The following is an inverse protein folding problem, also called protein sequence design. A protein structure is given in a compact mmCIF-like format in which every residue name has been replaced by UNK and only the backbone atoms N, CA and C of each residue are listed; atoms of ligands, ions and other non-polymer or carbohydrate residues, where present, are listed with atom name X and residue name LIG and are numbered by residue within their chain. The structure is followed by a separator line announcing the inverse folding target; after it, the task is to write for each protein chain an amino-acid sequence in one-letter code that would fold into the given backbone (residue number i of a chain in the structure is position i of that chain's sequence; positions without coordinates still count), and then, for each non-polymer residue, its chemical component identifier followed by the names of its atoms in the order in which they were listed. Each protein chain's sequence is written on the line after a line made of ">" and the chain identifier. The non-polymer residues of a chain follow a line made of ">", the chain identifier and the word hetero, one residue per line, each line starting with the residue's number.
data_IF_524216954651
#
_entry.id   IF_524216954651
#
_cell.length_a   1.000
_cell.length_b   1.000
_cell.length_c   1.000
_cell.angle_alpha   90.00
_cell.angle_beta   90.00
_cell.angle_gamma   90.00
#
_symmetry.space_group_name_H-M   'P 1'
#
loop_
_entity.id
_entity.type
_entity.pdbx_description
1 polymer ?
#
# COMPACT_ATOMS: atom_id res chain seq x y z
N UNK A 1 -5.83 -14.54 15.56
CA UNK A 1 -5.56 -14.52 14.22
C UNK A 1 -4.19 -14.64 14.58
N UNK A 2 -3.70 -13.94 15.22
CA UNK A 2 -2.01 -14.02 15.54
C UNK A 2 -1.18 -15.14 16.62
N UNK A 3 -1.87 -16.02 16.54
CA UNK A 3 -1.92 -17.39 17.47
C UNK A 3 -2.42 -18.44 17.05
N UNK A 4 -2.69 -18.97 15.05
CA UNK A 4 -3.16 -19.46 14.42
C UNK A 4 -2.48 -19.80 13.55
N UNK A 5 -2.10 -21.44 13.12
CA UNK A 5 -1.44 -21.49 11.93
C UNK A 5 -2.28 -21.85 10.52
N UNK A 6 -1.62 -21.78 9.68
CA UNK A 6 -1.65 -22.33 8.38
C UNK A 6 -3.60 -22.89 8.12
N UNK A 7 -3.46 -24.52 8.68
CA UNK A 7 -3.91 -25.36 8.71
C UNK A 7 -5.68 -24.85 9.46
N UNK A 8 -5.55 -23.81 10.68
CA UNK A 8 -6.48 -23.67 10.90
C UNK A 8 -6.91 -22.31 10.11
N UNK A 9 -6.81 -21.76 9.03
CA UNK A 9 -7.51 -21.05 7.82
C UNK A 9 -7.75 -21.98 6.53
N UNK A 10 -7.64 -22.58 6.54
CA UNK A 10 -7.98 -24.37 5.78
C UNK A 10 -9.42 -24.98 5.57
N UNK A 11 -10.11 -24.01 6.19
CA UNK A 11 -11.34 -24.65 6.39
C UNK A 11 -12.12 -24.86 5.07
N UNK A 12 -12.85 -25.88 4.98
CA UNK A 12 -13.06 -26.71 3.20
C UNK A 12 -14.42 -25.21 3.14
N UNK A 13 -14.76 -24.98 2.06
CA UNK A 13 -16.05 -24.60 1.49
C UNK A 13 -17.13 -25.09 1.68
N UNK A 14 -18.35 -24.41 2.25
CA UNK A 14 -19.59 -24.87 2.04
C UNK A 14 -20.21 -25.39 1.11
N UNK A 15 -21.18 -26.35 0.94
CA UNK A 15 -21.66 -27.68 0.26
C UNK A 15 -22.68 -27.06 -0.82
N UNK A 16 -21.82 -27.00 -1.97
CA UNK A 16 -22.62 -26.21 -2.96
C UNK A 16 -21.81 -25.01 -3.62
N UNK A 17 -20.90 -24.88 -3.05
CA UNK A 17 -19.64 -23.49 -3.70
C UNK A 17 -18.68 -24.48 -4.17
N UNK A 18 -18.04 -23.80 -5.44
CA UNK A 18 -17.48 -24.56 -6.22
C UNK A 18 -15.64 -23.67 -5.51
N UNK A 19 -15.21 -23.01 -4.62
CA UNK A 19 -14.23 -23.04 -3.83
C UNK A 19 -13.56 -24.08 -3.37
N UNK A 20 -12.42 -24.26 -2.98
CA UNK A 20 -12.12 -25.25 -2.25
C UNK A 20 -11.82 -24.72 -0.90
N UNK A 21 -11.48 -23.53 -0.37
CA UNK A 21 -11.83 -23.04 1.25
C UNK A 21 -12.42 -22.12 1.29
N UNK A 22 -13.23 -21.79 2.54
CA UNK A 22 -14.11 -20.22 2.74
C UNK A 22 -13.26 -19.40 3.00
N UNK A 23 -12.63 -18.65 2.02
CA UNK A 23 -12.03 -16.94 1.95
C UNK A 23 -13.11 -16.52 2.58
N UNK A 24 -14.62 -16.84 2.48
CA UNK A 24 -15.40 -15.17 3.37
C UNK A 24 -15.27 -15.83 4.90
N UNK A 25 -14.58 -16.62 5.42
CA UNK A 25 -14.57 -16.96 6.71
C UNK A 25 -13.41 -16.22 7.28
N UNK A 26 -12.22 -16.37 6.30
CA UNK A 26 -10.98 -15.91 6.70
C UNK A 26 -10.63 -14.20 6.61
N UNK A 27 -11.48 -13.94 5.81
CA UNK A 27 -12.07 -12.46 5.49
C UNK A 27 -12.91 -11.56 6.74
N UNK A 28 -13.74 -12.45 7.32
CA UNK A 28 -14.34 -11.62 8.14
C UNK A 28 -13.56 -11.86 9.40
N UNK A 29 -12.21 -12.97 9.97
CA UNK A 29 -11.54 -12.92 10.87
C UNK A 29 -10.43 -11.70 10.72
N UNK A 30 -10.03 -11.47 9.68
CA UNK A 30 -9.46 -10.64 9.38
C UNK A 30 -9.99 -9.08 10.01
N UNK A 31 -11.15 -9.10 9.44
CA UNK A 31 -12.09 -7.67 9.33
C UNK A 31 -12.44 -7.69 10.89
N UNK A 32 -12.49 -8.70 11.80
CA UNK A 32 -12.80 -8.89 13.06
C UNK A 32 -11.54 -8.63 14.13
N UNK A 33 -10.30 -9.22 13.67
CA UNK A 33 -9.06 -8.46 14.36
C UNK A 33 -8.55 -7.80 14.07
N UNK A 34 -8.78 -6.75 12.64
CA UNK A 34 -8.76 -5.05 12.71
C UNK A 34 -9.71 -4.46 13.37
N UNK A 35 -10.66 -4.93 13.81
CA UNK A 35 -11.83 -4.02 14.10
C UNK A 35 -11.61 -3.53 15.50
N UNK A 36 -12.00 -1.83 15.56
CA UNK A 36 -11.65 -0.60 16.07
C UNK A 36 -10.24 -0.43 15.86
N UNK A 37 -9.54 -0.47 14.59
CA UNK A 37 -8.72 -0.26 13.98
C UNK A 37 -7.81 -0.08 13.42
N UNK A 38 -6.60 -0.51 12.97
CA UNK A 38 -5.21 -1.43 12.69
C UNK A 38 -4.07 -0.85 13.90
N UNK A 39 -4.33 0.91 14.35
CA UNK A 39 -3.68 1.69 15.03
C UNK A 39 -3.92 0.88 17.02
N UNK A 40 -4.66 -0.12 17.09
CA UNK A 40 -5.64 -0.85 18.42
C UNK A 40 -4.60 -2.44 18.00
N UNK A 41 -4.21 -2.42 17.37
CA UNK A 41 -3.07 -3.89 16.87
C UNK A 41 -1.81 -3.86 17.36
N UNK A 42 -0.88 -4.38 18.21
CA UNK A 42 0.49 -4.00 17.92
C UNK A 42 1.30 -4.48 16.81
N UNK A 43 2.17 -3.83 16.28
CA UNK A 43 2.88 -3.96 15.15
C UNK A 43 3.65 -5.81 15.22
N UNK A 44 3.75 -6.40 16.79
CA UNK A 44 3.79 -7.83 16.66
C UNK A 44 2.75 -8.69 16.36
N UNK A 45 1.70 -8.31 16.60
CA UNK A 45 0.58 -9.06 16.46
C UNK A 45 0.13 -9.20 15.04
N UNK A 46 0.53 -7.42 14.13
CA UNK A 46 -0.39 -7.32 13.20
C UNK A 46 1.08 -8.26 12.07
N UNK A 47 2.27 -8.28 12.11
CA UNK A 47 3.24 -9.29 12.09
C UNK A 47 2.82 -10.20 11.63
N UNK A 48 2.61 -11.07 12.85
CA UNK A 48 2.58 -12.71 12.78
C UNK A 48 0.85 -12.77 11.94
N UNK A 49 -0.11 -11.94 11.58
CA UNK A 49 -1.03 -12.11 11.38
C UNK A 49 -0.50 -12.02 9.47
N UNK A 50 0.32 -11.14 9.37
CA UNK A 50 0.98 -10.59 7.56
C UNK A 50 1.67 -12.23 7.23
N UNK A 51 2.47 -12.57 8.20
CA UNK A 51 3.30 -14.04 8.02
C UNK A 51 2.10 -15.04 8.08
N UNK A 52 1.44 -15.47 8.27
CA UNK A 52 0.19 -16.38 7.82
C UNK A 52 -0.38 -15.86 7.39
N UNK A 53 -0.94 -14.78 6.78
CA UNK A 53 -1.72 -14.68 5.34
C UNK A 53 -1.17 -14.67 4.07
N UNK A 54 0.12 -14.42 3.99
CA UNK A 54 0.77 -14.58 3.06
C UNK A 54 0.94 -15.73 2.15
N UNK A 55 1.55 -16.82 2.86
CA UNK A 55 1.18 -18.07 2.43
C UNK A 55 -0.53 -18.97 2.58
N UNK A 56 -1.23 -18.33 3.15
CA UNK A 56 -2.73 -18.60 2.89
C UNK A 56 -3.18 -18.05 1.74
N UNK A 57 -2.74 -17.04 1.25
CA UNK A 57 -3.25 -16.38 -0.38
C UNK A 57 -2.40 -17.09 -0.89
N UNK A 58 -1.40 -17.60 -0.90
CA UNK A 58 -0.85 -18.73 -1.97
C UNK A 58 -1.31 -19.90 -2.12
N UNK A 59 -2.01 -20.61 -1.00
CA UNK A 59 -2.37 -21.73 -1.24
C UNK A 59 -3.88 -21.25 -1.80
N UNK A 60 -4.53 -20.41 -1.50
CA UNK A 60 -5.77 -19.94 -2.62
C UNK A 60 -5.44 -19.17 -3.69
N UNK A 61 -4.59 -18.88 -4.01
CA UNK A 61 -4.56 -18.38 -5.39
C UNK A 61 -4.55 -19.13 -6.70
N UNK A 62 -4.62 -20.27 -7.06
CA UNK A 62 -4.33 -21.42 -7.67
C UNK A 62 -6.15 -22.51 -7.86
N UNK A 63 -7.12 -21.80 -6.65
CA UNK A 63 -8.42 -22.20 -6.79
C UNK A 63 -8.70 -21.39 -8.35
N UNK A 64 -9.44 -22.22 -9.55
CA UNK A 64 -9.97 -21.64 -10.67
C UNK A 64 -11.17 -21.19 -10.25
N UNK A 65 -11.50 -20.85 -9.05
CA UNK A 65 -13.22 -20.17 -8.78
C UNK A 65 -12.84 -18.83 -8.33
N UNK A 66 -11.70 -18.37 -7.84
CA UNK A 66 -11.33 -17.43 -6.62
C UNK A 66 -11.33 -16.39 -7.87
N UNK A 67 -12.64 -15.89 -7.56
CA UNK A 67 -12.64 -13.91 -8.64
C UNK A 67 -11.71 -13.61 -7.78
N UNK A 68 -11.21 -12.29 -8.90
CA UNK A 68 -10.51 -10.94 -8.59
C UNK A 68 -10.59 -10.46 -7.63
N UNK A 69 -12.06 -9.91 -7.15
CA UNK A 69 -12.12 -9.00 -6.26
C UNK A 69 -12.25 -9.71 -4.33
N UNK A 70 -12.63 -11.19 -4.57
CA UNK A 70 -11.25 -11.77 -3.48
C UNK A 70 -10.72 -11.84 -3.11
N UNK A 71 -8.96 -11.85 -4.35
CA UNK A 71 -8.02 -12.45 -4.40
C UNK A 71 -7.86 -10.78 -4.16
N UNK A 72 -7.67 -9.96 -4.46
CA UNK A 72 -7.43 -8.68 -4.34
C UNK A 72 -7.98 -7.97 -3.13
N UNK A 73 -9.46 -8.71 -2.03
CA UNK A 73 -9.51 -8.10 -0.59
C UNK A 73 -8.53 -8.98 -0.14
N UNK A 74 -7.92 -10.07 -0.37
CA UNK A 74 -7.09 -10.46 0.48
C UNK A 74 -5.79 -10.36 0.30
N UNK A 75 -5.16 -9.91 -0.26
CA UNK A 75 -4.05 -9.46 -0.64
C UNK A 75 -3.89 -7.75 0.00
N UNK A 76 -4.65 -7.25 -0.31
CA UNK A 76 -4.69 -5.92 0.42
C UNK A 76 -5.69 -5.74 2.03
N UNK A 77 -5.73 -7.14 2.63
CA UNK A 77 -6.68 -6.77 3.92
C UNK A 77 -5.53 -5.83 5.14
N UNK A 78 -4.21 -6.32 4.55
CA UNK A 78 -3.10 -6.04 6.13
C UNK A 78 -2.20 -4.22 5.20
N UNK A 79 -2.18 -3.22 5.61
CA UNK A 79 -1.44 -2.58 5.42
C UNK A 79 0.47 -2.97 5.20
N UNK A 80 1.17 -2.16 4.83
CA UNK A 80 2.11 -2.75 4.09
C UNK A 80 3.07 -2.30 4.86
N UNK A 81 2.95 -1.16 6.21
CA UNK A 81 3.64 -1.91 7.95
C UNK A 81 3.23 -3.16 8.60
N UNK A 82 2.79 -3.96 8.33
CA UNK A 82 2.55 -5.24 8.63
C UNK A 82 3.29 -5.83 7.52
N UNK A 83 4.13 -5.73 7.05
CA UNK A 83 4.91 -6.68 5.90
C UNK A 83 6.38 -6.30 6.19
N UNK A 84 7.46 -7.31 6.25
CA UNK A 84 8.82 -6.78 5.91
C UNK A 84 9.14 -6.99 4.54
N UNK A 85 8.83 -8.04 4.13
CA UNK A 85 8.91 -8.70 2.57
C UNK A 85 7.48 -8.81 1.87
N UNK A 86 7.43 -8.33 0.45
CA UNK A 86 6.23 -8.66 -0.16
C UNK A 86 6.42 -9.98 -1.13
N UNK A 87 7.48 -10.50 -0.81
CA UNK A 87 8.01 -11.82 -2.01
C UNK A 87 6.45 -12.82 -1.78
N UNK A 88 6.59 -13.11 -0.93
CA UNK A 88 5.53 -13.97 -0.37
C UNK A 88 3.91 -13.60 -1.11
N UNK A 89 3.74 -12.80 -1.35
CA UNK A 89 2.59 -12.14 -1.79
C UNK A 89 2.75 -11.86 -3.45
N UNK A 90 4.06 -11.56 -3.91
CA UNK A 90 4.29 -11.73 -5.32
C UNK A 90 4.23 -13.37 -5.83
N UNK A 91 4.65 -14.33 -5.07
CA UNK A 91 4.40 -15.68 -5.43
C UNK A 91 3.10 -16.09 -5.33
N UNK A 92 2.02 -15.72 -4.62
CA UNK A 92 0.98 -15.82 -4.95
C UNK A 92 -0.34 -15.06 -6.24
N UNK A 93 0.96 -13.70 -6.28
CA UNK A 93 0.07 -13.16 -7.57
C UNK A 93 0.64 -13.89 -8.66
N UNK A 94 1.57 -13.95 -8.25
CA UNK A 94 2.04 -15.26 -9.90
C UNK A 94 1.13 -16.58 -10.33
N UNK A 95 0.94 -16.89 -9.35
CA UNK A 95 0.28 -18.13 -9.36
C UNK A 95 -1.02 -18.22 -9.59
N UNK A 96 -1.98 -16.75 -8.77
CA UNK A 96 -2.92 -16.47 -9.43
C UNK A 96 -3.05 -15.98 -11.01
N UNK A 97 -2.17 -15.49 -11.57
CA UNK A 97 -1.81 -15.07 -13.01
C UNK A 97 -1.81 -16.00 -13.83
N UNK A 98 -1.06 -17.36 -13.81
CA UNK A 98 -1.00 -18.18 -13.83
C UNK A 98 -2.18 -19.18 -14.30
N UNK A 99 -3.05 -19.34 -12.89
CA UNK A 99 -4.25 -20.19 -13.28
C UNK A 99 -5.15 -19.33 -14.29
N UNK A 100 -5.30 -18.29 -13.82
CA UNK A 100 -6.41 -17.17 -14.02
C UNK A 100 -5.87 -16.44 -15.49
N UNK A 101 -5.47 -17.26 -16.40
CA UNK A 101 -4.55 -16.79 -18.15
C UNK A 101 -5.67 -15.94 -18.61
N UNK A 102 -7.07 -15.84 -18.12
CA UNK A 102 -8.36 -15.32 -19.11
C UNK A 102 -8.81 -13.93 -18.14
N UNK A 103 -7.44 -13.63 -17.36
CA UNK A 103 -7.86 -12.16 -17.11
C UNK A 103 -7.75 -10.86 -18.16
N UNK A 104 -8.74 -10.17 -18.33
CA UNK A 104 -8.44 -8.73 -19.09
C UNK A 104 -7.11 -7.78 -18.35
N UNK A 105 -6.61 -7.21 -19.31
CA UNK A 105 -5.74 -6.41 -18.78
C UNK A 105 -5.94 -5.39 -17.81
N UNK A 106 -7.03 -5.06 -17.66
CA UNK A 106 -7.65 -3.97 -16.24
C UNK A 106 -7.33 -4.75 -14.64
N UNK A 107 -7.81 -6.15 -15.35
CA UNK A 107 -8.03 -6.86 -14.01
C UNK A 107 -6.57 -7.01 -13.33
N UNK A 108 -5.70 -7.43 -14.41
CA UNK A 108 -4.33 -7.92 -14.25
C UNK A 108 -3.35 -6.49 -13.65
N UNK A 109 -3.81 -5.38 -13.91
CA UNK A 109 -3.19 -4.36 -13.50
C UNK A 109 -3.63 -4.05 -12.15
N UNK A 110 -4.73 -4.20 -11.76
CA UNK A 110 -5.48 -3.90 -10.65
C UNK A 110 -4.70 -5.24 -9.33
N UNK A 111 -4.47 -6.28 -9.67
CA UNK A 111 -3.50 -7.42 -9.12
C UNK A 111 -2.23 -6.65 -8.98
N UNK A 112 -1.98 -6.90 -9.97
CA UNK A 112 0.07 -6.28 -9.67
C UNK A 112 0.10 -5.03 -8.95
N UNK A 113 -0.92 -4.14 -8.89
CA UNK A 113 -1.16 -2.74 -7.62
C UNK A 113 -1.18 -3.31 -6.26
N UNK A 114 -1.29 -4.70 -5.68
CA UNK A 114 -1.68 -5.09 -4.35
C UNK A 114 0.26 -4.95 -4.12
N UNK A 115 0.91 -5.79 -4.89
CA UNK A 115 2.41 -5.35 -4.10
C UNK A 115 3.35 -4.05 -3.80
N UNK A 116 3.80 -4.25 -2.93
CA UNK A 116 4.86 -2.83 -2.60
C UNK A 116 6.02 -3.67 -3.25
N UNK A 117 6.46 -3.17 -4.39
CA UNK A 117 8.04 -3.23 -5.18
C UNK A 117 9.22 -2.64 -4.28
N UNK A 118 8.94 -2.24 -3.71
CA UNK A 118 10.40 -1.58 -2.76
C UNK A 118 10.25 -2.48 -1.29
N UNK A 119 9.40 -3.73 -1.48
CA UNK A 119 9.75 -4.30 -0.41
C UNK A 119 9.92 -6.12 -1.40
N UNK A 120 10.08 -6.28 -2.65
CA UNK A 120 10.51 -7.62 -2.73
C UNK A 120 11.89 -7.35 -2.90
N UNK A 121 12.38 -8.62 -2.75
CA UNK A 121 13.61 -9.04 -2.69
C UNK A 121 14.31 -8.63 -4.31
N UNK A 122 15.89 -8.79 -4.25
CA UNK A 122 16.31 -8.63 -5.59
C UNK A 122 15.93 -10.04 -6.49
N UNK A 123 15.98 -11.04 -5.71
CA UNK A 123 15.45 -12.39 -6.76
C UNK A 123 14.25 -12.17 -7.06
N UNK A 124 12.94 -12.30 -6.13
CA UNK A 124 11.60 -11.28 -6.52
C UNK A 124 11.95 -10.62 -8.17
N UNK A 125 12.30 -9.57 -7.50
CA UNK A 125 12.21 -8.47 -8.57
C UNK A 125 12.87 -8.84 -10.29
N UNK A 126 14.32 -9.93 -9.78
CA UNK A 126 14.19 -10.50 -11.22
C UNK A 126 13.66 -11.31 -12.21
N UNK A 127 13.22 -12.12 -10.72
CA UNK A 127 11.91 -13.28 -11.80
C UNK A 127 10.83 -12.01 -12.65
N UNK A 128 10.22 -11.12 -11.12
CA UNK A 128 9.65 -10.23 -12.09
C UNK A 128 9.55 -9.82 -13.40
N UNK A 129 10.52 -8.97 -13.84
CA UNK A 129 11.55 -8.12 -14.82
C UNK A 129 11.53 -9.52 -15.75
N UNK A 130 11.32 -10.76 -15.58
CA UNK A 130 11.54 -11.68 -17.09
C UNK A 130 9.95 -12.22 -16.97
N UNK A 131 9.20 -12.20 -16.12
CA UNK A 131 7.65 -12.40 -16.08
C UNK A 131 6.19 -12.08 -17.05
N UNK A 132 6.36 -12.78 -17.94
CA UNK A 132 5.35 -12.56 -18.98
C UNK A 132 3.84 -12.31 -18.77
N UNK A 133 3.80 -12.87 -17.44
CA UNK A 133 2.56 -12.85 -16.99
C UNK A 133 1.51 -11.60 -16.16
N UNK A 134 2.29 -10.58 -15.94
CA UNK A 134 2.11 -9.72 -15.63
C UNK A 134 2.07 -8.35 -16.56
N UNK A 135 1.19 -7.19 -16.30
CA UNK A 135 1.53 -6.00 -17.13
C UNK A 135 2.88 -6.09 -17.84
N UNK A 136 2.55 -5.10 -19.18
CA UNK A 136 3.58 -5.13 -19.85
C UNK A 136 4.97 -4.53 -18.75
N UNK A 137 6.31 -4.51 -19.43
CA UNK A 137 7.76 -4.12 -18.79
C UNK A 137 7.44 -2.16 -18.30
N UNK A 138 6.79 -1.43 -19.04
CA UNK A 138 6.62 -0.43 -18.93
C UNK A 138 5.65 -0.18 -18.08
N UNK A 139 4.58 -0.96 -17.82
CA UNK A 139 3.43 -0.91 -16.92
C UNK A 139 3.83 -0.88 -15.24
N UNK A 140 4.45 -2.10 -15.04
CA UNK A 140 5.45 -2.32 -13.99
C UNK A 140 6.16 -1.61 -13.62
N UNK A 141 7.52 -1.25 -14.63
CA UNK A 141 8.16 -0.08 -13.94
C UNK A 141 7.80 1.35 -14.02
N UNK A 142 6.35 1.54 -14.30
CA UNK A 142 5.37 2.80 -14.10
C UNK A 142 4.93 2.83 -13.20
N UNK A 143 4.48 1.68 -12.44
CA UNK A 143 3.46 1.12 -11.12
C UNK A 143 4.70 1.73 -10.07
N UNK A 144 6.70 0.96 -10.73
CA UNK A 144 7.65 1.51 -9.10
C UNK A 144 8.30 2.47 -9.57
N UNK A 145 7.74 3.08 -10.43
CA UNK A 145 8.22 4.65 -10.44
C UNK A 145 7.09 5.94 -9.28
N UNK A 146 5.82 5.25 -9.68
CA UNK A 146 4.99 6.31 -9.14
C UNK A 146 5.08 5.92 -7.57
N UNK A 147 5.17 4.32 -7.05
CA UNK A 147 5.43 4.13 -5.86
C UNK A 147 6.57 4.71 -5.08
N UNK A 148 7.89 4.73 -5.67
CA UNK A 148 8.45 5.49 -5.22
C UNK A 148 8.36 7.50 -4.78
N UNK A 149 7.85 7.83 -5.99
CA UNK A 149 7.56 9.04 -6.14
C UNK A 149 6.11 9.62 -5.02
N UNK A 150 5.17 8.53 -4.86
CA UNK A 150 4.57 8.86 -3.86
C UNK A 150 5.31 8.96 -2.51
N UNK A 151 6.08 8.60 -2.33
CA UNK A 151 7.29 7.88 -0.83
C UNK A 151 7.78 9.54 -0.31
N UNK A 152 8.48 10.03 -1.27
CA UNK A 152 9.43 11.44 -1.60
C UNK A 152 8.36 12.40 -1.07
N UNK A 153 7.00 12.16 -1.47
CA UNK A 153 6.69 13.07 -1.29
C UNK A 153 5.95 13.23 0.56
N UNK A 154 6.00 12.08 0.73
CA UNK A 154 5.93 11.69 2.47
C UNK A 154 6.99 12.02 3.15
N UNK A 155 8.25 11.83 2.46
CA UNK A 155 9.54 11.93 3.53
C UNK A 155 10.00 13.70 3.53
N UNK A 156 9.65 14.19 2.49
CA UNK A 156 9.56 15.70 2.69
C UNK A 156 8.96 16.44 3.25
N UNK A 157 8.19 15.70 4.57
CA UNK A 157 7.49 16.27 5.39
C UNK A 157 8.35 16.37 7.11
N UNK A 158 9.26 15.59 7.59
CA UNK A 158 9.81 15.01 8.57
C UNK A 158 11.19 15.61 8.74
N UNK A 159 11.61 17.15 8.67
CA UNK A 159 12.85 17.40 9.02
C UNK A 159 12.83 19.02 9.30
N UNK A 160 12.55 19.39 10.91
CA UNK A 160 12.60 20.66 11.52
C UNK A 160 14.15 21.04 12.06
N UNK A 161 14.80 21.75 11.10
CA UNK A 161 16.09 22.25 10.86
C UNK A 161 15.95 23.66 11.67
N UNK A 162 17.01 23.94 12.47
CA UNK A 162 16.91 25.31 12.70
C UNK A 162 18.52 26.04 12.02
N UNK A 163 17.76 26.70 11.57
CA UNK A 163 19.36 27.41 10.78
C UNK A 163 18.87 29.37 10.93
N UNK A 164 19.29 29.57 12.21
CA UNK A 164 20.52 30.82 12.67
C UNK A 164 20.79 31.52 11.16
N UNK A 165 20.80 33.06 11.63
CA UNK A 165 20.62 34.11 10.46
C UNK A 165 22.21 34.33 10.36
N UNK A 166 21.82 34.89 8.73
CA UNK A 166 22.83 36.30 8.83
C UNK A 166 22.33 36.77 6.70
N UNK A 167 21.45 37.83 6.79
CA UNK A 167 21.26 38.71 6.15
C UNK A 167 22.45 39.83 5.36
N UNK A 168 22.90 39.97 4.17
CA UNK A 168 23.49 40.96 3.87
C UNK A 168 23.16 41.85 2.26
N UNK A 169 23.08 42.76 2.16
CA UNK A 169 22.08 43.54 0.87
C UNK A 169 22.09 45.28 1.17
N UNK A 170 23.16 46.06 0.66
CA UNK A 170 22.41 47.54 0.48
C UNK A 170 21.55 47.93 -0.66
N UNK A 171 20.97 48.65 -1.16
CA UNK A 171 21.05 50.47 -0.71
C UNK A 171 19.91 50.84 -1.56
N UNK A 172 18.91 51.88 -0.78
CA UNK A 172 18.95 52.58 0.04
C UNK A 172 17.32 52.73 0.39
N UNK A 173 16.38 54.13 0.52
CA UNK A 173 17.25 55.64 0.27
C UNK A 173 15.98 56.62 1.35
N UNK A 174 16.31 57.10 2.14
CA UNK A 174 15.50 58.16 3.20
C UNK A 174 16.14 58.10 4.31
N UNK A 175 16.33 59.97 5.03
CA UNK A 175 16.47 59.97 6.28
C UNK A 175 15.18 60.52 7.41
N UNK A 176 15.16 60.02 8.23
CA UNK A 176 15.10 61.05 9.84
C UNK A 176 14.32 60.04 11.05
N UNK A 177 14.70 60.34 12.08
CA UNK A 177 13.64 60.29 13.54
C UNK A 177 13.59 59.28 14.50
N UNK A 178 14.41 59.02 15.07
CA UNK A 178 14.49 58.20 16.12
C UNK A 178 13.79 57.11 16.78
N UNK A 179 14.04 56.05 17.57
CA UNK A 179 13.76 55.36 18.77
C UNK A 179 12.54 54.58 18.87
N UNK A 180 12.53 53.17 19.36
CA UNK A 180 11.91 51.97 20.44
C UNK A 180 10.92 51.36 19.64
N UNK A 181 10.86 50.31 20.48
CA UNK A 181 9.49 49.10 20.26
C UNK A 181 8.50 48.93 20.73
N UNK A 182 7.33 48.30 20.54
CA UNK A 182 7.70 47.10 19.84
C UNK A 182 6.33 46.70 18.75
N UNK A 183 6.30 45.59 18.44
CA UNK A 183 5.24 45.21 16.88
C UNK A 183 4.44 43.91 17.33
N UNK A 184 3.35 44.28 17.21
CA UNK A 184 2.34 42.83 17.45
C UNK A 184 1.98 42.00 16.08
N UNK A 185 1.74 41.23 16.59
CA UNK A 185 1.75 39.69 15.88
C UNK A 185 1.05 39.98 14.29
N UNK A 186 1.83 38.64 13.51
CA UNK A 186 1.05 38.35 12.26
C UNK A 186 0.26 37.21 12.30
N UNK A 187 -0.81 37.55 12.04
CA UNK A 187 -1.87 35.87 12.00
C UNK A 187 -2.40 35.53 10.63
N UNK A 188 -1.76 34.34 10.05
CA UNK A 188 -2.00 33.67 8.95
C UNK A 188 -3.13 32.47 9.59
N UNK A 189 -4.51 32.53 8.92
CA UNK A 189 -5.32 31.71 8.95
C UNK A 189 -4.62 30.02 8.77
N UNK A 190 -4.58 29.09 9.75
CA UNK A 190 -4.41 27.71 9.54
C UNK A 190 -5.87 26.83 8.74
N UNK A 191 -6.33 26.98 8.14
CA UNK A 191 -7.43 25.99 7.25
C UNK A 191 -7.35 24.85 8.08
N UNK A 192 -8.07 24.16 9.01
CA UNK A 192 -8.10 23.03 9.66
C UNK A 192 -8.51 21.85 8.31
N UNK A 193 -7.58 20.96 7.96
CA UNK A 193 -7.79 20.36 6.59
C UNK A 193 -8.26 18.88 8.01
N UNK A 194 -9.26 18.44 6.93
CA UNK A 194 -9.37 16.80 8.01
C UNK A 194 -8.90 15.53 7.76
N UNK A 195 -8.53 14.58 8.67
CA UNK A 195 -7.54 13.81 8.58
C UNK A 195 -8.60 12.39 8.44
N UNK A 196 -9.12 12.14 7.39
CA UNK A 196 -10.11 11.20 6.63
C UNK A 196 -9.99 10.43 5.37
N UNK A 197 -8.73 10.76 4.84
CA UNK A 197 -8.35 9.72 3.73
C UNK A 197 -7.39 8.97 3.44
N UNK A 198 -7.42 8.02 4.08
CA UNK A 198 -6.48 6.50 4.04
C UNK A 198 -7.02 5.63 3.38
N UNK A 199 -8.45 5.71 2.94
CA UNK A 199 -9.34 4.99 2.17
C UNK A 199 -9.85 5.04 0.71
N UNK A 200 -9.56 5.53 0.05
CA UNK A 200 -9.84 6.05 -1.28
C UNK A 200 -8.82 6.34 -2.62
N UNK A 201 -7.25 5.47 -2.22
CA UNK A 201 -6.88 5.79 -3.08
C UNK A 201 -6.84 4.55 -4.20
N UNK A 202 -7.23 4.00 -4.42
CA UNK A 202 -7.51 2.75 -5.41
C UNK A 202 -8.61 2.67 -6.58
N UNK A 203 -9.44 4.03 -6.56
CA UNK A 203 -10.36 4.41 -7.13
C UNK A 203 -9.49 5.62 -8.34
N UNK A 204 -8.76 6.06 -7.80
CA UNK A 204 -8.29 7.19 -8.63
C UNK A 204 -7.05 7.19 -9.55
N UNK A 205 -6.31 6.34 -8.97
CA UNK A 205 -5.07 5.59 -9.63
C UNK A 205 -5.17 5.01 -11.75
N UNK A 206 -6.09 4.46 -11.24
CA UNK A 206 -6.72 3.61 -12.66
C UNK A 206 -6.82 4.57 -13.80
N UNK A 207 -7.36 6.04 -13.47
CA UNK A 207 -7.73 6.69 -14.51
C UNK A 207 -6.31 7.19 -15.42
N UNK A 208 -4.82 7.44 -15.01
CA UNK A 208 -3.69 8.11 -15.34
C UNK A 208 -3.43 6.75 -16.09
N UNK A 209 -3.56 5.42 -16.16
CA UNK A 209 -3.14 4.45 -17.38
C UNK A 209 -3.70 4.43 -18.49
N UNK A 210 -5.27 5.04 -18.91
CA UNK A 210 -5.92 5.02 -19.95
C UNK A 210 -6.03 6.21 -20.55
N UNK A 211 -4.95 7.61 -20.81
CA UNK A 211 -5.39 8.34 -21.88
C UNK A 211 -3.62 8.35 -22.50
N UNK A 212 -4.12 7.61 -23.75
CA UNK A 212 -2.70 7.68 -24.36
C UNK A 212 -3.67 7.25 -26.30
#
# INVERSE_FOLDING_TARGET
>A
MDQATLDNLLVPSPYGTNYLYDVNLVLRFLKSFLCGGISRVSSVRLRKVASLMDPYIAEVAPDPCLKPSKFLALATALPDSARESYDGVYHAVDMYLEVHAGLSEEEKMKICCTLNYEKLSSETCTHLAQNTRFPSKTAVQGLMSQQFRLKSLFQDTDDPKPLVDSPCSFTEIGITGKKDESSEQVVLYAGKLDVRLTMRSSEHICKECNGG
#
